data_IF_570194971835
#
_entry.id   IF_570194971835
#
_cell.length_a   1.000
_cell.length_b   1.000
_cell.length_c   1.000
_cell.angle_alpha   90.00
_cell.angle_beta   90.00
_cell.angle_gamma   90.00
#
_symmetry.space_group_name_H-M   'P 1'
#
loop_
_entity.id
_entity.type
_entity.pdbx_description
1 polymer ?
#
# COMPACT_ATOMS: atom_id res chain seq x y z
N UNK A 1 -29.63 10.86 -16.97
CA UNK A 1 -29.35 12.32 -17.43
C UNK A 1 -30.82 13.03 -16.66
N UNK A 2 -30.10 13.81 -16.16
CA UNK A 2 -31.34 14.81 -15.62
C UNK A 2 -31.67 15.93 -16.71
N UNK A 3 -32.50 16.52 -17.33
CA UNK A 3 -32.71 17.49 -17.81
C UNK A 3 -32.80 18.55 -17.38
N UNK A 4 -32.30 19.51 -17.70
CA UNK A 4 -32.04 21.19 -17.59
C UNK A 4 -33.11 21.66 -18.40
N UNK A 5 -33.83 22.74 -17.56
CA UNK A 5 -34.23 23.91 -18.22
C UNK A 5 -33.57 25.18 -18.58
N UNK A 6 -33.28 25.21 -19.86
CA UNK A 6 -32.51 26.49 -20.65
C UNK A 6 -33.51 27.79 -20.50
N UNK A 7 -33.22 28.82 -20.34
CA UNK A 7 -33.75 30.14 -20.57
C UNK A 7 -33.84 30.39 -21.92
N UNK A 8 -32.63 29.73 -23.01
CA UNK A 8 -32.96 30.26 -24.27
C UNK A 8 -34.02 29.09 -24.89
N UNK A 9 -34.18 27.98 -24.38
CA UNK A 9 -35.18 27.02 -24.87
C UNK A 9 -36.78 27.41 -24.48
N UNK A 10 -37.07 27.64 -23.26
CA UNK A 10 -38.26 28.68 -22.63
C UNK A 10 -38.63 29.99 -23.30
N UNK A 11 -37.60 30.64 -23.81
CA UNK A 11 -37.88 32.16 -24.47
C UNK A 11 -38.69 32.83 -22.98
N UNK A 12 -38.42 32.73 -21.97
CA UNK A 12 -38.80 33.60 -20.88
C UNK A 12 -37.53 33.49 -19.94
N UNK A 13 -37.76 34.21 -18.68
CA UNK A 13 -36.80 33.78 -17.42
C UNK A 13 -37.47 32.61 -17.01
N UNK A 14 -36.34 32.11 -15.95
CA UNK A 14 -36.91 31.28 -15.38
C UNK A 14 -37.17 31.40 -14.34
N UNK A 15 -38.04 30.95 -13.57
CA UNK A 15 -38.64 30.61 -12.26
C UNK A 15 -37.62 30.09 -11.15
N UNK A 16 -37.87 31.02 -9.83
CA UNK A 16 -37.25 30.31 -8.62
C UNK A 16 -37.42 28.81 -8.65
N UNK A 17 -38.37 28.50 -9.47
CA UNK A 17 -38.12 26.92 -8.87
C UNK A 17 -37.48 26.00 -10.08
N UNK A 18 -37.67 26.62 -11.07
CA UNK A 18 -36.89 26.14 -12.20
C UNK A 18 -35.37 26.25 -12.42
N UNK A 19 -34.96 27.26 -11.75
CA UNK A 19 -33.68 27.57 -11.08
C UNK A 19 -33.01 26.23 -9.64
N UNK A 20 -33.89 26.52 -8.98
CA UNK A 20 -33.49 25.02 -7.89
C UNK A 20 -33.49 23.69 -8.69
N UNK A 21 -34.71 23.38 -9.48
CA UNK A 21 -34.64 22.50 -9.94
C UNK A 21 -33.10 21.50 -10.87
N UNK A 22 -33.06 22.91 -11.54
CA UNK A 22 -31.97 22.82 -12.21
C UNK A 22 -30.79 22.62 -11.53
N UNK A 23 -30.22 23.26 -10.62
CA UNK A 23 -28.84 23.12 -9.22
C UNK A 23 -29.32 21.73 -8.99
N UNK A 24 -30.65 21.18 -8.16
CA UNK A 24 -30.62 19.47 -7.56
C UNK A 24 -30.58 19.11 -9.04
N UNK A 25 -30.89 19.10 -10.01
CA UNK A 25 -30.90 18.13 -10.89
C UNK A 25 -28.68 17.97 -11.42
N UNK A 26 -28.39 19.31 -11.66
CA UNK A 26 -27.18 19.33 -11.95
C UNK A 26 -26.39 19.03 -10.60
N UNK A 27 -26.67 19.06 -9.12
CA UNK A 27 -25.79 18.42 -8.40
C UNK A 27 -26.40 16.83 -8.36
N UNK A 28 -27.24 16.07 -8.44
CA UNK A 28 -27.58 14.93 -9.03
C UNK A 28 -26.99 14.43 -9.50
N UNK A 29 -26.72 15.35 -11.19
CA UNK A 29 -25.89 14.36 -11.85
C UNK A 29 -24.61 14.89 -11.79
N UNK A 30 -23.71 15.67 -11.00
CA UNK A 30 -22.87 15.88 -10.09
C UNK A 30 -22.41 14.35 -9.04
N UNK A 31 -23.26 14.38 -8.71
CA UNK A 31 -23.23 13.64 -7.19
C UNK A 31 -23.57 11.91 -7.67
N UNK A 32 -24.39 11.81 -9.02
CA UNK A 32 -24.42 10.33 -9.46
C UNK A 32 -22.98 9.76 -9.51
N UNK A 33 -22.50 9.81 -8.31
CA UNK A 33 -21.36 8.63 -8.42
C UNK A 33 -21.04 7.26 -8.89
N UNK A 34 -22.43 6.62 -8.73
CA UNK A 34 -22.44 5.42 -9.76
C UNK A 34 -22.30 5.81 -11.31
N UNK A 35 -22.28 6.53 -12.19
CA UNK A 35 -21.55 6.58 -13.04
C UNK A 35 -20.42 7.02 -13.47
N UNK A 36 -20.02 7.62 -12.34
CA UNK A 36 -18.20 8.09 -12.19
C UNK A 36 -17.53 6.72 -11.44
N UNK A 37 -18.41 5.87 -10.53
CA UNK A 37 -17.80 5.08 -9.63
C UNK A 37 -18.30 3.37 -10.42
N UNK A 38 -18.78 3.52 -11.43
CA UNK A 38 -19.38 2.05 -11.26
C UNK A 38 -18.25 1.18 -12.25
N UNK A 39 -17.22 1.48 -12.77
CA UNK A 39 -16.19 0.71 -12.97
C UNK A 39 -14.98 0.38 -12.58
N UNK A 40 -14.93 1.00 -11.24
CA UNK A 40 -13.68 0.47 -10.08
C UNK A 40 -13.60 0.00 -8.77
N UNK A 41 -14.46 -1.39 -9.02
CA UNK A 41 -14.99 -1.77 -7.58
C UNK A 41 -13.67 -2.81 -7.52
N UNK A 42 -13.25 -2.70 -5.94
CA UNK A 42 -12.08 -3.59 -5.29
C UNK A 42 -12.50 -5.03 -5.40
N UNK A 43 -14.00 -5.22 -6.00
CA UNK A 43 -13.88 -6.84 -6.21
C UNK A 43 -14.13 -7.77 -4.45
N UNK A 44 -14.80 -8.84 -4.34
CA UNK A 44 -15.37 -9.21 -2.97
C UNK A 44 -14.05 -10.13 -3.02
N UNK A 45 -13.64 -9.95 -1.66
CA UNK A 45 -12.94 -10.99 -0.78
C UNK A 45 -12.86 -12.89 -1.29
N UNK A 46 -11.96 -13.38 -1.67
CA UNK A 46 -11.97 -15.06 -1.56
C UNK A 46 -12.22 -15.05 -3.79
N UNK A 47 -13.02 -13.79 -4.41
CA UNK A 47 -13.54 -13.85 -5.42
C UNK A 47 -11.75 -13.53 -6.63
N UNK A 48 -12.01 -13.52 -7.79
CA UNK A 48 -11.45 -13.83 -8.84
C UNK A 48 -11.34 -12.07 -9.25
N UNK A 49 -10.51 -11.36 -9.29
CA UNK A 49 -9.70 -10.00 -9.47
C UNK A 49 -10.29 -9.53 -8.34
N UNK A 50 -10.06 -9.98 -7.20
CA UNK A 50 -10.01 -8.82 -5.67
C UNK A 50 -8.72 -8.06 -5.93
N UNK A 51 -8.98 -6.78 -5.19
CA UNK A 51 -7.39 -6.09 -4.69
C UNK A 51 -6.93 -5.58 -6.06
N UNK A 52 -7.29 -5.75 -7.47
CA UNK A 52 -7.52 -4.67 -7.90
C UNK A 52 -8.38 -3.97 -9.07
N UNK A 53 -8.15 -3.33 -9.57
CA UNK A 53 -9.54 -3.12 -10.54
C UNK A 53 -9.32 -2.27 -11.48
N UNK A 54 -10.14 -1.57 -12.43
CA UNK A 54 -10.44 -0.77 -13.41
C UNK A 54 -10.09 0.72 -12.76
N UNK A 55 -8.72 1.75 -13.84
CA UNK A 55 -8.62 2.84 -13.71
C UNK A 55 -9.90 3.21 -14.87
N UNK A 56 -10.77 4.43 -14.54
CA UNK A 56 -11.70 5.09 -15.58
C UNK A 56 -10.69 6.15 -15.84
N UNK A 57 -10.03 7.19 -15.89
CA UNK A 57 -9.76 8.09 -16.24
C UNK A 57 -7.97 8.11 -15.97
N UNK A 58 -7.30 7.31 -17.36
CA UNK A 58 -5.75 6.97 -17.13
C UNK A 58 -5.24 8.58 -17.24
N UNK A 59 -4.21 8.72 -16.54
CA UNK A 59 -3.49 9.85 -16.82
C UNK A 59 -2.49 9.10 -18.28
N UNK A 60 -1.84 10.56 -18.62
CA UNK A 60 -1.25 10.95 -19.80
C UNK A 60 -0.22 10.03 -19.13
N UNK A 61 0.50 9.12 -20.34
CA UNK A 61 1.43 7.98 -20.09
C UNK A 61 1.28 6.60 -19.59
N UNK A 62 0.09 6.69 -19.08
CA UNK A 62 -0.69 5.25 -19.21
C UNK A 62 -1.35 4.70 -20.53
N UNK A 63 -1.00 3.20 -20.42
CA UNK A 63 -1.99 2.35 -21.85
C UNK A 63 -2.36 1.24 -20.58
N UNK A 64 -3.82 1.08 -21.37
CA UNK A 64 -4.18 -0.86 -20.94
C UNK A 64 -3.16 -1.46 -21.62
N UNK A 65 -3.01 -2.48 -20.89
CA UNK A 65 -2.36 -3.91 -21.53
C UNK A 65 -4.15 -4.92 -21.55
N UNK A 66 -2.99 -5.90 -22.70
CA UNK A 66 -3.62 -6.91 -23.04
C UNK A 66 -4.42 -7.39 -21.82
N UNK A 67 -5.75 -8.00 -21.91
CA UNK A 67 -6.57 -8.30 -21.07
C UNK A 67 -6.46 -7.17 -19.22
N UNK A 68 -6.53 -6.50 -19.13
CA UNK A 68 -6.79 -5.59 -18.46
C UNK A 68 -7.82 -5.32 -17.75
N UNK A 69 -9.30 -5.20 -18.79
CA UNK A 69 -10.46 -5.25 -18.85
C UNK A 69 -10.74 -7.30 -18.09
N UNK A 70 -10.41 -8.01 -18.29
CA UNK A 70 -10.52 -8.99 -17.96
C UNK A 70 -10.37 -9.50 -16.60
N UNK A 71 -11.23 -10.30 -15.61
CA UNK A 71 -10.92 -10.45 -14.23
C UNK A 71 -10.39 -11.91 -14.19
N UNK A 72 -10.00 -12.57 -14.93
CA UNK A 72 -9.49 -14.03 -15.29
C UNK A 72 -7.85 -14.03 -15.58
N UNK A 73 -7.72 -12.57 -16.49
CA UNK A 73 -6.32 -12.33 -17.03
C UNK A 73 -5.44 -12.08 -16.06
N UNK A 74 -4.05 -12.29 -15.96
CA UNK A 74 -3.04 -11.91 -15.51
C UNK A 74 -2.77 -10.27 -15.45
N UNK A 75 -3.53 -9.72 -16.36
CA UNK A 75 -3.29 -8.33 -16.29
C UNK A 75 -4.26 -7.55 -15.83
N UNK A 76 -5.11 -7.64 -15.38
CA UNK A 76 -6.50 -7.40 -15.05
C UNK A 76 -5.91 -6.43 -13.76
N UNK A 77 -6.59 -5.28 -14.21
CA UNK A 77 -6.20 -4.01 -13.51
C UNK A 77 -4.74 -3.24 -13.35
N UNK A 78 -4.03 -3.71 -14.71
CA UNK A 78 -2.65 -3.69 -14.63
C UNK A 78 -2.59 -2.63 -16.16
N UNK A 79 -1.48 -1.75 -15.48
CA UNK A 79 -1.40 -0.82 -16.50
C UNK A 79 -0.39 -0.48 -16.92
N UNK A 80 0.27 -0.23 -18.31
CA UNK A 80 1.63 0.16 -18.47
C UNK A 80 1.88 1.69 -18.92
N UNK A 81 3.53 2.01 -18.32
CA UNK A 81 3.66 3.55 -18.51
C UNK A 81 4.67 3.49 -19.48
N UNK A 82 5.15 4.25 -19.98
CA UNK A 82 5.69 4.77 -21.23
C UNK A 82 7.26 4.31 -20.92
N UNK A 83 7.75 4.02 -20.04
CA UNK A 83 8.96 3.60 -19.37
C UNK A 83 9.22 1.89 -19.18
N UNK A 84 7.82 1.47 -19.72
CA UNK A 84 7.86 -0.24 -19.64
C UNK A 84 7.58 -0.49 -18.44
N UNK A 85 7.06 0.62 -16.91
CA UNK A 85 6.81 0.14 -16.04
C UNK A 85 5.30 -0.59 -16.10
N UNK A 86 4.88 -1.13 -15.10
CA UNK A 86 3.80 -2.08 -15.08
C UNK A 86 3.44 -2.01 -13.53
N UNK A 87 2.10 -1.29 -13.37
CA UNK A 87 1.50 -0.81 -12.41
C UNK A 87 -0.34 -1.26 -12.01
N UNK A 88 -0.41 -1.73 -11.00
CA UNK A 88 -1.59 -2.20 -10.84
C UNK A 88 -3.00 -1.21 -10.14
N UNK A 89 -3.98 -0.74 -10.90
CA UNK A 89 -4.82 0.43 -9.90
C UNK A 89 -5.59 -0.34 -8.53
N UNK A 90 -5.36 -0.38 -7.50
CA UNK A 90 -6.02 -0.55 -6.38
C UNK A 90 -7.16 0.66 -6.31
N UNK A 91 -8.41 0.52 -6.40
CA UNK A 91 -9.64 1.04 -5.81
C UNK A 91 -9.76 1.49 -4.49
N UNK A 92 -9.93 2.52 -4.24
CA UNK A 92 -10.74 3.14 -2.93
C UNK A 92 -11.28 2.30 -2.16
N UNK A 93 -11.39 1.82 -1.12
CA UNK A 93 -12.25 0.54 -0.33
C UNK A 93 -12.48 1.08 1.48
N UNK A 94 -13.31 0.85 1.39
CA UNK A 94 -14.10 1.02 3.39
C UNK A 94 -13.69 -0.26 4.00
N UNK A 95 -13.31 -0.34 4.84
CA UNK A 95 -13.23 -1.62 5.76
C UNK A 95 -13.45 -1.50 7.31
N UNK A 96 -13.77 -2.35 7.92
CA UNK A 96 -14.32 -2.80 8.64
C UNK A 96 -13.53 -3.96 9.84
N UNK A 97 -12.78 -3.80 10.89
CA UNK A 97 -12.49 -4.81 11.55
C UNK A 97 -12.71 -5.72 12.36
N UNK A 98 -12.89 -6.91 12.31
CA UNK A 98 -14.23 -7.32 13.93
C UNK A 98 -13.45 -7.74 14.87
N UNK A 99 -13.86 -7.22 16.33
CA UNK A 99 -13.82 -7.37 17.52
C UNK A 99 -14.20 -8.09 18.74
N UNK A 100 -15.07 -9.17 18.08
CA UNK A 100 -15.86 -10.30 18.75
C UNK A 100 -17.06 -9.53 19.38
N UNK A 101 -17.23 -8.43 18.78
CA UNK A 101 -18.56 -7.71 19.41
C UNK A 101 -19.59 -6.73 18.76
N UNK A 102 -18.68 -6.09 17.39
CA UNK A 102 -19.01 -5.20 16.77
C UNK A 102 -19.59 -6.02 15.18
N UNK A 103 -20.19 -7.12 14.93
CA UNK A 103 -20.77 -8.07 13.97
C UNK A 103 -19.74 -8.93 13.60
N UNK A 104 -18.94 -8.84 13.81
CA UNK A 104 -17.70 -9.44 13.14
C UNK A 104 -16.97 -10.28 13.83
N UNK A 105 -16.23 -11.53 13.99
CA UNK A 105 -15.33 -12.16 14.54
C UNK A 105 -14.20 -11.34 14.80
N UNK A 106 -13.38 -11.40 16.13
CA UNK A 106 -11.96 -10.88 16.50
C UNK A 106 -11.34 -10.91 15.31
N UNK A 107 -10.27 -10.09 14.21
CA UNK A 107 -9.78 -9.88 13.58
C UNK A 107 -10.50 -10.38 11.72
N UNK A 108 -11.73 -10.43 11.98
CA UNK A 108 -11.84 -10.37 10.76
C UNK A 108 -12.31 -9.47 9.87
N UNK A 109 -11.60 -9.21 8.80
CA UNK A 109 -11.62 -7.89 8.10
C UNK A 109 -13.09 -8.26 7.15
N UNK A 110 -13.82 -7.41 7.09
CA UNK A 110 -14.51 -6.90 5.79
C UNK A 110 -14.25 -6.16 4.82
N UNK A 111 -14.77 -6.18 3.58
CA UNK A 111 -14.23 -4.76 2.60
C UNK A 111 -15.53 -4.52 2.14
N UNK A 112 -15.59 -3.22 1.62
CA UNK A 112 -16.58 -3.04 0.60
C UNK A 112 -15.76 -2.10 -0.23
N UNK A 113 -16.58 -1.78 -1.68
CA UNK A 113 -16.44 -0.72 -2.67
C UNK A 113 -16.36 0.38 -1.94
N UNK A 114 -15.72 0.81 -2.22
CA UNK A 114 -16.06 2.64 -2.51
C UNK A 114 -17.28 3.17 -2.60
N UNK A 115 -18.02 2.98 -3.97
CA UNK A 115 -19.37 3.07 -4.22
C UNK A 115 -20.11 2.55 -3.39
N UNK A 116 -19.79 1.88 -1.99
CA UNK A 116 -20.99 1.08 -1.20
C UNK A 116 -21.54 2.04 -0.33
N UNK A 117 -21.06 2.93 -0.07
CA UNK A 117 -21.77 3.82 0.73
C UNK A 117 -21.65 5.30 -0.02
N UNK A 118 -23.23 6.23 0.36
CA UNK A 118 -22.72 7.41 -0.31
C UNK A 118 -21.63 8.64 0.07
N UNK A 119 -21.31 8.64 1.27
CA UNK A 119 -19.74 8.58 1.11
C UNK A 119 -19.28 8.56 2.50
N UNK A 120 -18.24 8.93 3.30
CA UNK A 120 -17.30 8.50 4.52
C UNK A 120 -18.27 9.12 5.40
N UNK A 121 -18.92 10.02 6.06
CA UNK A 121 -19.62 9.99 7.10
C UNK A 121 -20.85 8.54 7.06
N UNK A 122 -21.20 8.29 6.07
CA UNK A 122 -22.41 7.55 5.95
C UNK A 122 -21.79 6.03 6.18
N UNK A 123 -20.12 5.54 5.47
CA UNK A 123 -20.27 4.42 6.08
C UNK A 123 -18.94 4.76 7.48
N UNK A 124 -18.92 5.33 7.87
CA UNK A 124 -18.15 5.71 9.65
C UNK A 124 -19.40 5.34 9.97
N UNK A 125 -20.87 5.90 10.17
CA UNK A 125 -21.76 5.81 10.89
C UNK A 125 -22.37 4.51 11.05
N UNK A 126 -21.92 3.45 10.01
CA UNK A 126 -21.93 2.18 9.89
C UNK A 126 -20.80 1.28 10.48
N UNK A 127 -19.87 2.04 10.85
CA UNK A 127 -18.65 1.41 11.82
C UNK A 127 -17.32 1.05 10.64
N UNK A 128 -17.75 1.34 9.34
CA UNK A 128 -16.71 1.01 7.68
C UNK A 128 -15.75 2.38 8.47
N UNK A 129 -14.33 2.08 7.69
CA UNK A 129 -13.44 3.88 7.40
C UNK A 129 -13.35 2.99 6.18
N UNK A 130 -13.00 4.67 5.50
CA UNK A 130 -12.19 4.84 4.23
C UNK A 130 -10.73 3.91 4.49
N UNK A 131 -9.85 3.59 3.87
CA UNK A 131 -8.30 3.23 4.46
C UNK A 131 -7.68 4.33 3.88
N UNK A 132 -7.00 4.72 4.90
CA UNK A 132 -5.76 6.23 5.16
C UNK A 132 -5.17 6.32 4.05
N UNK A 133 -5.07 5.19 3.22
CA UNK A 133 -3.89 4.90 1.94
C UNK A 133 -4.52 6.36 0.86
N UNK A 134 -6.21 6.16 1.34
CA UNK A 134 -7.02 6.86 -0.06
C UNK A 134 -7.36 8.62 0.30
N UNK A 135 -6.19 8.83 1.07
CA UNK A 135 -6.38 10.24 1.06
C UNK A 135 -4.44 10.86 0.98
N UNK A 136 -4.93 12.35 0.09
CA UNK A 136 -4.19 12.59 -0.19
C UNK A 136 -4.25 14.07 -0.76
N UNK A 137 -3.35 15.32 0.00
CA UNK A 137 -3.54 17.38 -0.26
C UNK A 137 -5.12 16.81 0.82
N UNK A 138 -5.30 16.61 1.39
CA UNK A 138 -6.78 16.72 2.33
C UNK A 138 -8.10 16.27 1.00
N UNK A 139 -7.34 15.69 0.03
CA UNK A 139 -8.73 15.26 -1.20
C UNK A 139 -8.70 13.65 -0.93
N UNK A 140 -10.07 12.81 -1.19
CA UNK A 140 -10.43 11.69 -1.27
C UNK A 140 -10.22 11.19 -2.36
N UNK A 141 -8.99 9.91 -2.33
CA UNK A 141 -8.49 9.26 -4.37
C UNK A 141 -9.16 8.18 -4.01
N UNK A 142 -9.87 8.04 -5.42
CA UNK A 142 -10.60 6.93 -6.05
C UNK A 142 -9.86 5.77 -5.90
N UNK A 143 -8.24 5.58 -6.34
CA UNK A 143 -7.36 4.82 -6.10
C UNK A 143 -6.17 4.85 -6.20
N UNK A 144 -5.51 4.56 -6.25
CA UNK A 144 -3.91 4.40 -6.46
C UNK A 144 -3.20 3.57 -7.15
N UNK A 145 -2.58 3.70 -8.20
CA UNK A 145 -1.42 3.31 -8.95
C UNK A 145 -0.36 2.98 -8.07
N UNK A 146 -0.03 1.48 -8.06
CA UNK A 146 1.18 0.99 -7.15
C UNK A 146 2.05 -0.15 -8.27
N UNK A 147 3.00 0.66 -8.23
CA UNK A 147 3.99 -0.67 -8.95
C UNK A 147 3.90 -1.89 -8.40
N UNK A 148 3.74 -2.85 -9.88
CA UNK A 148 3.45 -3.99 -9.72
C UNK A 148 4.51 -5.18 -8.83
N UNK A 149 5.99 -4.71 -9.49
CA UNK A 149 7.10 -5.02 -9.41
C UNK A 149 7.96 -4.33 -7.97
N UNK A 150 9.01 -4.63 -7.12
CA UNK A 150 10.09 -3.85 -6.84
C UNK A 150 10.75 -3.27 -7.92
N UNK A 151 11.10 -1.60 -7.63
CA UNK A 151 11.85 -0.98 -8.58
C UNK A 151 13.62 -1.48 -8.86
N UNK A 152 13.41 -1.44 -10.33
CA UNK A 152 14.75 -1.74 -10.82
C UNK A 152 15.47 -0.77 -12.00
N UNK A 153 16.51 -0.46 -12.05
CA UNK A 153 17.36 0.32 -13.20
C UNK A 153 16.98 0.16 -14.76
N UNK A 154 16.03 0.88 -15.15
CA UNK A 154 16.20 0.99 -16.75
C UNK A 154 16.08 2.25 -17.40
N UNK A 155 17.65 2.28 -17.68
CA UNK A 155 18.46 3.42 -18.35
C UNK A 155 18.32 4.84 -17.74
N UNK A 156 18.46 4.80 -16.37
CA UNK A 156 18.59 5.74 -15.06
C UNK A 156 16.99 6.15 -14.52
N UNK A 157 16.27 5.42 -15.02
CA UNK A 157 14.80 5.38 -14.36
C UNK A 157 14.84 4.40 -13.52
N UNK A 158 14.04 4.67 -12.39
CA UNK A 158 13.02 3.73 -11.27
C UNK A 158 12.25 2.98 -11.78
N UNK A 159 11.88 1.82 -12.15
CA UNK A 159 10.75 1.36 -13.37
C UNK A 159 10.85 0.04 -12.56
N UNK A 160 8.97 -0.25 -13.04
CA UNK A 160 8.47 -1.80 -12.64
C UNK A 160 8.55 -2.32 -13.33
N UNK A 161 9.61 -3.39 -14.06
CA UNK A 161 10.15 -4.27 -14.75
C UNK A 161 9.80 -5.18 -14.37
N UNK A 162 8.72 -6.32 -14.65
CA UNK A 162 9.10 -7.92 -14.99
C UNK A 162 11.02 -8.58 -15.01
N UNK A 163 11.49 -9.22 -14.49
CA UNK A 163 12.81 -9.91 -14.09
C UNK A 163 13.53 -8.29 -14.38
N UNK A 164 13.22 -7.56 -13.53
CA UNK A 164 14.85 -6.89 -13.38
C UNK A 164 15.46 -6.96 -12.36
N UNK A 165 16.28 -6.37 -11.97
CA UNK A 165 16.85 -6.42 -11.20
C UNK A 165 17.16 -5.33 -9.76
N UNK A 166 16.26 -5.73 -8.43
CA UNK A 166 15.98 -4.52 -7.52
C UNK A 166 16.92 -3.39 -7.41
N UNK A 167 16.42 -2.69 -7.11
CA UNK A 167 17.44 -1.27 -6.75
C UNK A 167 17.52 -1.45 -5.36
N UNK A 168 18.88 -1.21 -4.61
CA UNK A 168 19.28 -0.96 -3.37
C UNK A 168 19.95 0.40 -2.91
N UNK A 169 19.24 0.16 -1.84
CA UNK A 169 20.68 1.38 -1.18
C UNK A 169 22.13 1.15 -0.44
N UNK A 170 22.50 0.14 -1.12
CA UNK A 170 23.97 -0.07 -1.05
C UNK A 170 24.48 -0.19 -2.31
N UNK A 171 25.82 0.68 -2.28
CA UNK A 171 26.74 0.47 -3.79
C UNK A 171 26.97 -0.64 -4.08
N UNK A 172 26.76 -1.84 -3.42
CA UNK A 172 27.49 -3.07 -3.89
C UNK A 172 26.61 -3.80 -4.53
N UNK A 173 25.25 -3.14 -4.62
CA UNK A 173 24.13 -3.95 -5.07
C UNK A 173 22.84 -2.97 -5.45
N UNK A 174 23.14 -3.05 -6.69
CA UNK A 174 22.16 -2.21 -8.14
C UNK A 174 21.41 -0.41 -6.97
N UNK A 175 23.07 0.03 -6.95
CA UNK A 175 22.46 1.26 -6.12
C UNK A 175 21.25 2.31 -6.42
N UNK A 176 20.76 3.23 -5.84
CA UNK A 176 20.17 4.31 -6.31
C UNK A 176 20.80 5.34 -7.21
N UNK A 177 22.13 5.06 -6.52
CA UNK A 177 22.94 6.40 -7.55
C UNK A 177 23.29 5.87 -8.90
N UNK A 178 23.29 4.75 -9.28
CA UNK A 178 22.85 4.01 -10.69
C UNK A 178 21.29 4.91 -11.53
N UNK A 179 21.22 5.54 -10.64
CA UNK A 179 19.46 6.66 -11.32
C UNK A 179 20.19 7.60 -12.13
N UNK A 180 19.35 8.30 -12.58
CA UNK A 180 19.88 9.66 -13.55
C UNK A 180 19.61 10.66 -12.39
N UNK A 181 20.61 11.58 -12.40
CA UNK A 181 20.38 12.69 -11.07
C UNK A 181 20.62 12.31 -9.91
N UNK A 182 20.74 10.73 -9.75
CA UNK A 182 21.18 10.69 -7.88
C UNK A 182 22.41 10.40 -7.69
N UNK A 183 22.99 10.33 -6.56
CA UNK A 183 24.57 10.24 -6.25
C UNK A 183 24.73 9.11 -5.22
N UNK A 184 26.01 8.79 -4.82
CA UNK A 184 26.65 7.83 -3.69
C UNK A 184 25.47 8.51 -2.45
N UNK A 185 25.82 9.41 -2.41
CA UNK A 185 24.93 10.11 -0.97
C UNK A 185 23.38 9.78 -1.02
N UNK A 186 22.74 9.46 -2.30
CA UNK A 186 21.40 9.26 -1.95
C UNK A 186 20.93 7.54 -2.05
N UNK A 187 22.48 6.85 -1.48
CA UNK A 187 22.15 5.70 -1.24
C UNK A 187 21.40 5.05 0.21
N UNK A 188 20.41 5.86 0.65
CA UNK A 188 19.75 6.13 1.93
C UNK A 188 18.22 6.08 1.33
N UNK A 189 17.29 6.33 2.83
CA UNK A 189 16.23 6.67 2.75
C UNK A 189 15.66 7.43 1.82
N UNK A 190 16.27 8.62 1.69
CA UNK A 190 16.14 9.49 0.81
C UNK A 190 16.24 9.51 -0.96
N UNK A 191 17.05 8.94 -1.07
CA UNK A 191 17.68 8.17 -2.61
C UNK A 191 15.80 6.82 -2.62
N UNK A 192 15.61 6.78 -2.01
CA UNK A 192 14.23 6.21 -2.84
C UNK A 192 13.37 6.95 -3.29
N UNK A 193 13.00 7.91 -2.01
CA UNK A 193 11.93 9.26 -2.78
C UNK A 193 12.61 10.19 -3.61
N UNK A 194 13.89 10.54 -3.92
CA UNK A 194 14.78 10.86 -4.99
C UNK A 194 14.10 10.03 -6.66
N UNK A 195 14.55 8.27 -6.49
CA UNK A 195 14.33 7.71 -7.24
C UNK A 195 13.07 7.46 -7.81
N UNK A 196 12.01 7.73 -7.39
CA UNK A 196 10.92 7.53 -7.37
C UNK A 196 10.53 8.52 -8.80
N UNK A 197 10.73 10.01 -8.11
CA UNK A 197 10.87 11.01 -9.06
C UNK A 197 12.03 10.93 -10.60
N UNK A 198 12.45 10.05 -10.73
CA UNK A 198 12.91 9.78 -12.08
C UNK A 198 12.09 9.19 -13.10
N UNK A 199 11.06 8.62 -12.52
CA UNK A 199 9.62 8.22 -13.65
C UNK A 199 9.03 9.45 -13.91
N UNK A 200 8.92 10.43 -12.84
CA UNK A 200 8.09 11.83 -12.91
C UNK A 200 7.34 12.68 -12.15
N UNK A 201 7.79 13.75 -11.70
CA UNK A 201 7.41 14.51 -10.50
C UNK A 201 5.80 13.74 -10.08
N UNK A 202 5.10 13.52 -10.81
CA UNK A 202 3.94 12.66 -10.05
C UNK A 202 3.88 11.60 -8.99
N UNK A 203 5.30 11.22 -9.64
CA UNK A 203 5.71 9.56 -9.03
C UNK A 203 5.93 9.70 -7.65
N UNK A 204 5.96 8.67 -6.31
CA UNK A 204 6.44 9.05 -5.12
C UNK A 204 6.65 7.32 -4.65
N UNK A 205 7.80 7.23 -3.72
CA UNK A 205 8.37 6.53 -3.04
C UNK A 205 6.80 5.34 -2.30
N UNK A 206 6.79 4.83 -2.84
CA UNK A 206 4.94 3.50 -1.76
C UNK A 206 4.80 4.01 -0.60
N UNK A 207 4.23 4.79 -0.26
CA UNK A 207 3.84 5.17 1.66
C UNK A 207 3.81 3.58 2.23
N UNK A 208 3.92 3.58 3.21
CA UNK A 208 3.29 3.07 4.82
C UNK A 208 1.68 2.31 4.60
N UNK A 209 0.83 3.79 4.39
CA UNK A 209 -0.58 3.17 4.03
C UNK A 209 -0.77 2.44 2.85
N UNK A 210 -0.08 2.93 1.76
CA UNK A 210 -0.25 1.66 0.70
C UNK A 210 -0.07 0.22 1.02
N UNK A 211 1.05 0.37 1.71
CA UNK A 211 1.59 -0.91 1.90
C UNK A 211 0.85 -1.92 2.67
N UNK A 212 0.31 -1.05 3.50
CA UNK A 212 -1.08 -1.32 4.90
C UNK A 212 -2.26 -2.32 4.17
N UNK A 213 -2.87 -1.05 3.04
CA UNK A 213 -3.69 -1.44 2.74
C UNK A 213 -3.49 -2.64 1.80
N UNK A 214 -2.44 -3.09 1.00
CA UNK A 214 -2.33 -3.98 0.42
C UNK A 214 -2.39 -4.96 1.59
N UNK A 215 -1.39 -4.70 2.57
CA UNK A 215 -1.82 -5.81 3.74
C UNK A 215 -2.92 -6.88 4.03
N UNK A 216 -4.18 -5.54 3.98
CA UNK A 216 -5.01 -6.03 4.76
C UNK A 216 -6.30 -6.42 3.46
N UNK A 217 -5.77 -5.87 2.31
CA UNK A 217 -6.91 -7.18 1.26
C UNK A 217 -6.19 -8.17 1.20
N UNK A 218 -4.94 -8.26 1.28
CA UNK A 218 -4.37 -10.01 1.36
C UNK A 218 -4.95 -10.74 2.59
N UNK A 219 -5.43 -9.72 4.06
CA UNK A 219 -5.94 -10.68 5.21
C UNK A 219 -7.47 -10.85 4.72
N UNK A 220 -7.80 -9.98 4.43
CA UNK A 220 -9.45 -10.34 3.84
C UNK A 220 -9.75 -11.57 3.13
N UNK A 221 -8.99 -11.49 1.57
CA UNK A 221 -8.64 -12.33 0.66
C UNK A 221 -8.25 -13.75 1.00
N UNK A 222 -7.51 -13.86 2.32
CA UNK A 222 -7.30 -15.45 2.69
C UNK A 222 -8.20 -15.40 3.52
N UNK A 223 -9.01 -14.89 4.52
CA UNK A 223 -9.97 -15.08 5.19
C UNK A 223 -11.41 -15.76 4.41
N UNK A 224 -11.25 -14.70 3.80
CA UNK A 224 -12.60 -15.73 2.55
C UNK A 224 -12.44 -16.07 1.44
N UNK A 225 -11.08 -16.87 1.05
CA UNK A 225 -10.77 -17.46 0.38
C UNK A 225 -11.15 -19.27 0.95
N UNK A 226 -11.85 -20.27 -0.11
CA UNK A 226 -12.51 -21.34 0.27
C UNK A 226 -11.25 -22.42 -0.23
N UNK A 227 -10.30 -21.79 -1.40
CA UNK A 227 -9.57 -23.04 -2.09
C UNK A 227 -8.59 -21.99 -2.97
N UNK A 228 -7.62 -22.33 -3.37
CA UNK A 228 -6.53 -21.65 -4.24
C UNK A 228 -6.72 -21.73 -5.69
N UNK A 229 -8.04 -21.74 -6.31
CA UNK A 229 -8.63 -20.98 -7.58
C UNK A 229 -8.24 -19.94 -7.31
N UNK A 230 -8.68 -18.88 -6.73
CA UNK A 230 -8.63 -17.36 -6.76
C UNK A 230 -7.58 -16.79 -5.48
N UNK A 231 -6.92 -17.65 -4.73
CA UNK A 231 -5.87 -17.21 -3.95
C UNK A 231 -5.15 -18.63 -3.68
N UNK A 232 -4.07 -18.04 -4.75
CA UNK A 232 -3.03 -19.16 -4.90
C UNK A 232 -2.50 -19.64 -3.56
N UNK A 233 -2.15 -18.86 -2.75
CA UNK A 233 -1.37 -19.22 -1.15
C UNK A 233 -2.68 -19.47 -0.46
N UNK A 234 -3.93 -19.58 -0.68
CA UNK A 234 -4.49 -20.07 0.32
C UNK A 234 -4.00 -21.70 0.80
N UNK A 235 -4.42 -21.77 2.44
CA UNK A 235 -3.78 -22.75 2.92
C UNK A 235 -5.02 -23.35 3.66
N UNK A 236 -5.61 -24.80 3.78
CA UNK A 236 -6.91 -25.09 4.27
C UNK A 236 -6.64 -25.20 6.08
N UNK A 237 -5.32 -25.32 6.21
CA UNK A 237 -4.85 -25.35 7.44
C UNK A 237 -4.68 -24.00 8.58
N UNK A 238 -5.07 -23.03 7.67
CA UNK A 238 -4.47 -21.93 8.14
C UNK A 238 -3.66 -20.98 7.50
N UNK A 239 -4.45 -19.58 7.40
CA UNK A 239 -3.47 -18.52 6.81
C UNK A 239 -2.20 -18.33 7.65
N UNK A 240 -0.98 -18.76 6.93
CA UNK A 240 0.47 -18.44 7.55
C UNK A 240 1.03 -18.25 6.53
N UNK A 241 1.94 -16.74 6.77
CA UNK A 241 3.08 -16.42 5.90
C UNK A 241 2.47 -16.41 4.44
N UNK A 242 1.78 -15.34 4.19
CA UNK A 242 0.75 -14.75 2.96
C UNK A 242 1.54 -13.77 2.34
N UNK A 243 1.55 -13.07 1.78
CA UNK A 243 1.78 -13.78 0.33
C UNK A 243 2.81 -14.68 0.34
N UNK A 244 3.30 -15.58 -0.51
CA UNK A 244 4.88 -15.95 -0.29
C UNK A 244 5.45 -15.66 -1.26
N UNK A 245 6.94 -15.54 -0.63
CA UNK A 245 7.89 -14.93 -1.28
C UNK A 245 9.49 -15.26 -1.39
N UNK A 246 10.37 -14.31 -1.30
CA UNK A 246 12.05 -14.52 -1.18
C UNK A 246 12.35 -14.26 -0.03
N UNK A 247 12.09 -15.15 0.88
CA UNK A 247 12.64 -15.00 2.51
C UNK A 247 13.70 -16.08 2.73
N UNK A 248 14.10 -17.08 2.55
CA UNK A 248 14.94 -18.60 3.31
C UNK A 248 16.00 -18.44 3.00
N UNK A 249 16.78 -17.11 2.46
CA UNK A 249 17.94 -16.79 2.16
C UNK A 249 18.81 -18.21 0.74
N UNK A 250 17.48 -18.51 0.07
CA UNK A 250 17.89 -19.67 -1.15
C UNK A 250 17.00 -19.49 -2.04
N UNK A 251 16.47 -17.92 -2.63
CA UNK A 251 15.80 -17.74 -3.72
C UNK A 251 14.76 -18.45 -3.85
N UNK A 252 13.97 -18.78 -2.45
CA UNK A 252 12.51 -19.43 -2.47
C UNK A 252 12.08 -18.99 -1.12
N UNK A 253 10.75 -19.69 -1.35
CA UNK A 253 9.76 -19.34 -0.04
C UNK A 253 10.21 -19.92 1.04
N UNK A 254 10.17 -19.77 2.23
CA UNK A 254 10.63 -20.56 3.76
C UNK A 254 9.81 -21.71 4.44
N UNK A 255 8.23 -21.46 3.59
CA UNK A 255 6.91 -22.17 3.84
C UNK A 255 6.45 -23.18 2.54
N UNK A 256 6.98 -22.28 0.89
CA UNK A 256 6.56 -23.35 0.01
C UNK A 256 7.65 -23.25 -1.23
N UNK A 257 8.44 -24.63 -1.14
CA UNK A 257 9.34 -24.70 -2.30
C UNK A 257 8.84 -24.67 -3.35
N UNK A 258 8.26 -24.52 -3.71
CA UNK A 258 7.66 -24.88 -4.97
C UNK A 258 7.71 -22.82 -5.73
N UNK A 259 7.79 -21.67 -4.42
CA UNK A 259 8.06 -20.71 -5.21
C UNK A 259 9.92 -20.47 -5.22
N UNK A 260 9.84 -20.19 -6.29
CA UNK A 260 11.67 -20.34 -6.58
C UNK A 260 11.70 -19.01 -7.93
N UNK A 261 13.31 -18.39 -7.05
CA UNK A 261 13.33 -17.07 -7.72
C UNK A 261 14.57 -17.28 -8.81
N UNK A 262 14.64 -16.55 -9.85
CA UNK A 262 15.59 -16.43 -10.35
C UNK A 262 16.79 -15.18 -9.88
N UNK A 263 18.13 -15.72 -9.89
CA UNK A 263 19.04 -14.84 -8.95
C UNK A 263 18.57 -13.67 -10.17
N UNK A 264 19.33 -12.10 -9.19
CA UNK A 264 19.99 -11.03 -9.76
C UNK A 264 21.28 -10.88 -9.76
N UNK A 265 22.01 -12.20 -9.57
CA UNK A 265 23.14 -12.01 -9.36
C UNK A 265 23.79 -11.47 -7.95
N UNK A 266 23.84 -11.65 -7.03
CA UNK A 266 24.04 -11.13 -5.64
C UNK A 266 23.16 -11.51 -4.74
N UNK A 267 24.25 -12.34 -4.03
CA UNK A 267 23.68 -13.27 -2.84
C UNK A 267 22.77 -13.95 -3.74
N UNK A 268 21.45 -13.48 -2.46
CA UNK A 268 19.99 -14.91 -2.87
C UNK A 268 18.65 -13.92 -2.85
N UNK A 269 19.20 -12.46 -3.52
CA UNK A 269 18.17 -11.49 -4.01
C UNK A 269 17.59 -12.24 -5.53
N UNK A 270 16.34 -12.07 -5.21
CA UNK A 270 16.19 -12.39 -6.86
C UNK A 270 15.45 -11.62 -7.77
N UNK A 271 15.71 -11.56 -9.20
CA UNK A 271 14.66 -10.77 -9.83
C UNK A 271 13.46 -10.38 -9.71
N UNK A 272 12.86 -9.35 -9.99
CA UNK A 272 11.42 -8.70 -9.82
C UNK A 272 10.64 -9.96 -10.33
N UNK A 273 9.82 -10.46 -9.34
CA UNK A 273 8.29 -10.51 -10.54
C UNK A 273 9.17 -12.22 -10.88
N UNK A 274 10.33 -12.77 -10.81
CA UNK A 274 10.58 -14.13 -11.33
C UNK A 274 10.27 -15.14 -10.44
N UNK A 275 9.46 -15.09 -9.71
CA UNK A 275 8.85 -16.43 -8.87
C UNK A 275 8.40 -17.77 -10.07
N UNK A 276 8.25 -18.61 -10.16
CA UNK A 276 8.21 -19.58 -10.91
C UNK A 276 6.87 -19.94 -10.89
N UNK A 277 5.93 -18.97 -9.40
CA UNK A 277 4.28 -19.07 -9.62
C UNK A 277 4.01 -17.81 -8.72
N UNK A 278 3.91 -16.67 -9.90
CA UNK A 278 3.81 -15.53 -9.45
C UNK A 278 2.46 -15.11 -8.75
N UNK A 279 1.47 -16.00 -9.31
CA UNK A 279 -0.21 -15.90 -8.37
C UNK A 279 0.53 -16.19 -6.69
N UNK A 280 1.36 -17.04 -6.35
CA UNK A 280 1.51 -16.90 -4.76
C UNK A 280 1.97 -15.78 -4.07
N UNK A 281 2.57 -14.92 -4.89
CA UNK A 281 3.42 -13.91 -4.17
C UNK A 281 2.29 -12.25 -4.46
N UNK A 282 1.62 -12.49 -5.18
CA UNK A 282 0.95 -11.08 -5.27
C UNK A 282 -0.24 -11.29 -4.02
N UNK A 283 -0.33 -9.92 -3.49
CA UNK A 283 -1.35 -9.58 -2.59
C UNK A 283 -2.60 -10.49 -2.55
N UNK A 284 -2.99 -10.50 -3.57
CA UNK A 284 -4.36 -10.99 -3.51
C UNK A 284 -4.54 -12.72 -4.24
N UNK A 285 -2.84 -12.61 -4.11
CA UNK A 285 -3.02 -14.52 -4.70
C UNK A 285 -3.21 -14.75 -6.32
N UNK A 286 -3.18 -13.95 -6.98
CA UNK A 286 -3.41 -13.66 -8.76
C UNK A 286 -2.23 -13.00 -8.96
N UNK A 287 -2.30 -13.30 -10.40
CA UNK A 287 -0.78 -12.79 -11.26
C UNK A 287 -1.25 -11.33 -11.47
N UNK A 288 -2.36 -11.22 -11.31
CA UNK A 288 -3.00 -9.78 -11.75
C UNK A 288 -2.47 -8.62 -10.33
N UNK A 289 -2.47 -8.95 -9.05
CA UNK A 289 -1.85 -8.42 -8.42
C UNK A 289 -0.20 -7.66 -7.80
N UNK A 290 -0.64 -6.78 -6.85
CA UNK A 290 0.80 -6.40 -6.33
C UNK A 290 1.89 -7.23 -5.89
N UNK A 291 2.79 -8.32 -6.00
CA UNK A 291 4.12 -9.01 -6.12
C UNK A 291 5.16 -8.56 -5.53
N UNK A 292 5.88 -9.67 -4.75
CA UNK A 292 7.37 -9.52 -4.47
C UNK A 292 6.83 -9.11 -3.10
N UNK A 293 5.16 -8.87 -2.46
CA UNK A 293 5.45 -8.39 -0.87
C UNK A 293 6.34 -9.10 0.21
N UNK A 294 6.22 -10.28 0.08
CA UNK A 294 7.36 -11.08 1.58
C UNK A 294 8.45 -11.31 0.95
N UNK A 295 9.58 -10.79 1.20
CA UNK A 295 10.84 -11.08 1.02
C UNK A 295 11.64 -10.25 -0.27
N UNK A 296 12.29 -10.55 -0.71
CA UNK A 296 13.22 -9.53 -1.51
C UNK A 296 14.19 -8.71 -1.20
N UNK A 297 13.26 -7.78 -0.96
CA UNK A 297 14.12 -6.40 -0.55
C UNK A 297 13.02 -5.93 0.65
N UNK A 298 13.36 -5.45 1.67
CA UNK A 298 12.92 -4.67 2.82
C UNK A 298 12.23 -3.50 1.78
N UNK A 299 11.30 -3.11 1.55
CA UNK A 299 10.96 -1.70 0.99
C UNK A 299 10.42 -0.66 2.01
N UNK A 300 11.57 0.56 1.57
CA UNK A 300 11.45 1.78 1.98
C UNK A 300 9.82 2.63 1.91
N UNK A 301 9.14 2.49 3.02
CA UNK A 301 7.56 2.80 2.88
C UNK A 301 7.64 4.27 4.05
N UNK A 302 7.82 5.89 3.59
CA UNK A 302 7.28 6.40 4.17
C UNK A 302 5.80 6.72 4.39
N UNK A 303 5.66 7.52 5.48
CA UNK A 303 4.58 8.18 5.98
C UNK A 303 4.38 8.20 7.60
N UNK A 304 4.95 7.20 8.50
CA UNK A 304 5.49 7.23 9.34
C UNK A 304 6.76 7.35 9.96
N UNK A 305 7.28 8.36 11.16
CA UNK A 305 8.87 8.50 11.38
C UNK A 305 8.42 8.29 12.95
N UNK A 306 9.68 8.92 13.62
CA UNK A 306 9.99 8.98 15.07
C UNK A 306 11.14 10.16 15.32
N UNK A 307 10.98 10.82 16.71
CA UNK A 307 11.88 11.89 16.93
C UNK A 307 12.84 11.27 17.91
N UNK A 308 12.62 10.11 18.31
CA UNK A 308 13.37 9.85 18.87
C UNK A 308 12.42 9.32 20.37
N UNK A 309 11.45 9.74 20.79
CA UNK A 309 10.48 9.46 21.74
C UNK A 309 8.60 9.37 21.50
N UNK A 310 8.68 9.42 20.57
CA UNK A 310 6.95 8.91 19.96
C UNK A 310 7.19 9.17 18.11
N UNK A 311 5.87 8.23 17.87
CA UNK A 311 5.85 7.99 16.69
C UNK A 311 5.14 9.56 16.29
N UNK A 312 5.45 9.35 14.78
CA UNK A 312 4.67 10.54 13.83
C UNK A 312 3.57 10.01 12.39
N UNK A 313 2.78 10.18 12.34
CA UNK A 313 2.13 9.82 11.24
C UNK A 313 1.80 11.05 10.10
N UNK A 314 2.27 10.50 8.73
CA UNK A 314 1.80 11.82 7.78
C UNK A 314 0.42 12.36 7.81
N UNK A 315 -0.05 13.79 8.24
CA UNK A 315 -1.01 14.30 7.62
C UNK A 315 -2.01 13.58 6.43
N UNK A 316 -3.51 13.67 6.54
CA UNK A 316 -3.96 13.39 5.20
C UNK A 316 -4.00 14.49 4.10
N UNK A 317 -3.93 16.14 4.75
CA UNK A 317 -3.41 16.75 3.93
C UNK A 317 -1.95 16.92 3.24
N UNK A 318 -1.03 16.45 3.65
CA UNK A 318 0.30 16.12 3.36
C UNK A 318 -0.22 15.92 1.90
N UNK A 319 0.23 16.33 0.83
CA UNK A 319 0.63 16.17 -0.41
C UNK A 319 1.98 14.90 -0.49
N UNK A 320 1.87 13.86 -0.78
CA UNK A 320 2.71 12.95 -0.78
C UNK A 320 3.55 12.96 -2.25
N UNK A 321 2.82 13.41 -2.95
CA UNK A 321 3.24 13.55 -4.26
C UNK A 321 4.57 14.88 -4.50
N UNK A 322 3.70 15.60 -3.77
CA UNK A 322 4.88 17.07 -3.56
C UNK A 322 6.15 17.19 -2.70
N UNK A 323 6.17 15.84 -2.12
CA UNK A 323 7.32 16.26 -1.20
C UNK A 323 8.79 15.95 -1.53
N UNK A 324 9.54 16.86 -1.18
CA UNK A 324 10.55 16.65 -1.83
C UNK A 324 11.72 16.60 -0.20
N UNK A 325 12.95 16.22 -1.10
CA UNK A 325 14.18 16.05 0.25
C UNK A 325 14.90 17.36 -0.16
N UNK A 326 14.79 18.08 1.21
CA UNK A 326 15.37 18.93 1.34
C UNK A 326 17.40 19.02 1.05
N UNK A 327 17.98 19.86 1.37
CA UNK A 327 19.61 20.25 1.23
C UNK A 327 20.17 19.03 2.37
N UNK A 328 19.33 18.58 3.46
CA UNK A 328 19.90 17.87 4.49
C UNK A 328 18.72 16.80 4.91
N UNK A 329 19.02 15.57 5.45
CA UNK A 329 18.03 14.70 5.80
C UNK A 329 17.15 15.51 7.09
N UNK A 330 17.22 15.92 7.84
CA UNK A 330 16.78 16.62 8.53
C UNK A 330 15.61 17.85 8.08
N UNK A 331 15.70 18.38 6.68
CA UNK A 331 15.04 19.22 6.31
C UNK A 331 13.85 18.97 5.13
N UNK A 332 13.94 17.13 5.16
CA UNK A 332 12.79 16.85 4.37
C UNK A 332 11.47 16.42 5.22
N UNK A 333 10.11 16.67 4.42
CA UNK A 333 8.73 17.37 4.47
C UNK A 333 8.36 15.61 5.21
N UNK A 334 9.14 14.56 5.17
CA UNK A 334 9.02 13.24 5.86
C UNK A 334 9.79 13.16 6.92
N UNK A 335 10.35 14.45 7.88
CA UNK A 335 10.69 13.82 9.33
C UNK A 335 11.74 14.69 10.00
N UNK A 336 11.70 16.60 9.41
CA UNK A 336 12.68 17.17 9.93
C UNK A 336 12.19 18.32 10.87
N UNK A 337 13.18 19.03 11.59
CA UNK A 337 12.42 19.93 12.18
C UNK A 337 11.45 20.54 11.72
N UNK A 338 10.51 20.79 12.19
CA UNK A 338 8.49 21.47 11.90
C UNK A 338 8.13 20.24 11.32
N UNK A 339 8.29 18.57 12.21
CA UNK A 339 7.59 17.42 12.00
C UNK A 339 6.07 17.71 12.65
N UNK A 340 5.53 18.51 13.03
CA UNK A 340 4.28 18.86 13.51
C UNK A 340 3.51 19.32 12.40
N UNK A 341 4.59 20.12 11.40
CA UNK A 341 3.54 20.60 10.06
C UNK A 341 3.04 19.69 9.11
N UNK A 342 3.84 18.32 8.93
CA UNK A 342 3.17 17.25 7.98
C UNK A 342 2.49 16.67 8.43
N UNK A 343 2.82 16.35 10.11
CA UNK A 343 2.40 14.98 10.81
C UNK A 343 2.22 15.33 11.93
N UNK A 344 1.11 14.07 12.28
CA UNK A 344 0.49 14.03 13.73
C UNK A 344 1.15 12.83 14.38
N UNK A 345 0.68 13.78 16.07
CA UNK A 345 1.52 12.53 17.10
C UNK A 345 0.71 11.89 17.16
N UNK A 346 1.27 10.44 17.17
CA UNK A 346 0.56 9.29 17.63
C UNK A 346 0.41 8.70 18.73
N UNK A 347 -0.83 8.90 19.81
CA UNK A 347 -0.77 8.92 20.95
C UNK A 347 0.08 7.51 21.75
N UNK A 348 0.48 7.34 22.64
CA UNK A 348 1.07 6.18 23.99
C UNK A 348 0.39 5.07 23.76
N UNK A 349 -1.09 4.80 23.46
CA UNK A 349 -1.68 3.59 23.35
C UNK A 349 -1.72 2.81 22.53
N UNK A 350 -0.87 3.01 21.06
CA UNK A 350 -0.14 2.40 20.46
C UNK A 350 0.68 1.53 20.78
N UNK A 351 0.96 0.39 20.40
CA UNK A 351 2.28 -0.51 20.68
C UNK A 351 3.24 0.41 21.91
N UNK A 352 3.56 -0.81 22.65
CA UNK A 352 4.80 -0.37 23.55
C UNK A 352 5.96 -0.29 23.07
N UNK A 353 6.07 0.88 22.64
CA UNK A 353 7.22 1.02 21.77
C UNK A 353 8.81 1.22 23.05
N UNK A 354 9.00 0.27 23.20
CA UNK A 354 9.91 0.02 24.12
C UNK A 354 11.43 0.60 23.39
N UNK A 355 12.20 1.40 24.63
CA UNK A 355 13.26 1.76 23.61
C UNK A 355 14.64 0.23 23.55
N UNK A 356 14.05 -0.72 23.22
CA UNK A 356 14.74 -1.92 22.55
C UNK A 356 14.13 -2.44 21.54
N UNK A 357 15.02 -2.63 20.43
CA UNK A 357 14.23 -3.55 18.85
C UNK A 357 13.86 -4.63 19.52
N UNK A 358 12.88 -5.23 20.38
CA UNK A 358 12.80 -5.88 20.61
C UNK A 358 11.51 -6.65 19.05
N UNK A 359 11.65 -7.76 18.53
CA UNK A 359 10.88 -8.89 17.61
C UNK A 359 9.57 -9.28 18.47
N UNK A 360 8.79 -8.40 17.48
CA UNK A 360 7.08 -8.73 18.10
C UNK A 360 6.47 -9.71 17.23
N UNK A 361 5.19 -10.21 17.51
CA UNK A 361 4.37 -10.55 16.18
C UNK A 361 2.63 -10.46 16.54
N UNK A 362 2.19 -10.36 15.50
CA UNK A 362 1.03 -9.56 15.97
C UNK A 362 -0.14 -10.99 16.72
N UNK A 363 -0.87 -10.47 17.54
CA UNK A 363 -1.63 -11.71 18.35
C UNK A 363 -2.54 -11.82 17.84
N UNK A 364 -2.75 -13.23 17.21
CA UNK A 364 -4.14 -13.90 16.86
C UNK A 364 -5.26 -14.07 17.90
N UNK A 365 -4.85 -14.15 19.58
CA UNK A 365 -5.98 -13.88 20.51
C UNK A 365 -6.38 -12.90 21.01
N UNK A 366 -6.04 -11.74 20.62
CA UNK A 366 -6.19 -10.21 21.12
C UNK A 366 -6.67 -9.28 19.53
N UNK A 367 -7.67 -8.59 19.98
CA UNK A 367 -7.86 -7.39 18.61
C UNK A 367 -6.26 -6.91 18.11
N UNK A 368 -5.80 -6.92 17.16
CA UNK A 368 -4.84 -6.27 16.91
C UNK A 368 -4.63 -4.65 16.58
N UNK A 369 -5.52 -4.38 15.71
CA UNK A 369 -6.00 -2.68 15.36
C UNK A 369 -7.23 -2.24 16.00
N UNK A 370 -7.49 -1.12 15.98
CA UNK A 370 -8.15 -0.22 16.62
C UNK A 370 -9.16 -0.26 15.38
N UNK A 371 -10.59 -0.41 15.84
CA UNK A 371 -11.52 -0.30 15.11
C UNK A 371 -12.36 1.20 14.99
N UNK A 372 -11.40 2.28 15.31
CA UNK A 372 -12.04 3.69 15.05
C UNK A 372 -12.26 3.88 13.84
N UNK A 373 -12.71 4.94 13.41
CA UNK A 373 -13.27 4.88 11.71
C UNK A 373 -12.32 6.30 11.90
N UNK A 374 -12.02 6.82 13.02
CA UNK A 374 -11.66 8.55 12.64
C UNK A 374 -10.60 8.79 13.89
N UNK A 375 -9.46 9.71 13.56
CA UNK A 375 -8.51 10.58 14.22
C UNK A 375 -7.34 9.43 14.19
N UNK A 376 -6.25 9.41 15.47
CA UNK A 376 -5.36 8.56 15.81
C UNK A 376 -5.43 7.39 15.48
N UNK A 377 -6.48 6.83 16.17
CA UNK A 377 -6.96 5.10 16.19
C UNK A 377 -7.21 4.93 14.62
N UNK A 378 -7.44 5.31 13.81
CA UNK A 378 -7.28 5.50 12.29
C UNK A 378 -6.72 5.31 11.52
N UNK A 379 -5.96 6.54 11.81
CA UNK A 379 -4.63 6.72 11.68
C UNK A 379 -3.22 5.44 11.20
N UNK A 380 -3.49 5.34 12.54
CA UNK A 380 -2.55 4.04 13.26
C UNK A 380 -2.90 2.66 12.53
N UNK A 381 -3.98 2.28 12.55
CA UNK A 381 -4.70 0.65 11.82
C UNK A 381 -4.16 1.35 10.47
N UNK A 382 -4.33 1.96 9.91
CA UNK A 382 -4.20 2.56 8.41
C UNK A 382 -2.84 2.34 7.80
N UNK A 383 -2.02 2.75 8.70
CA UNK A 383 -0.61 2.50 9.02
C UNK A 383 0.08 0.96 9.53
N UNK A 384 -0.70 0.09 9.64
CA UNK A 384 -0.42 -0.59 10.08
C UNK A 384 0.34 -1.14 11.18
N UNK A 385 0.06 -0.18 12.40
CA UNK A 385 0.57 -0.31 13.87
C UNK A 385 -0.94 -1.04 14.92
N UNK A 386 -0.32 -1.89 15.42
CA UNK A 386 -1.43 -2.60 16.03
C UNK A 386 -1.17 -1.40 17.67
N UNK A 387 -2.51 -2.15 18.01
CA UNK A 387 -2.67 -2.28 19.97
C UNK A 387 -1.52 -2.14 20.64
N UNK A 388 -1.20 -1.70 21.78
CA UNK A 388 -0.25 -2.80 23.02
C UNK A 388 -0.54 -3.91 22.93
N UNK A 389 -1.96 -4.36 23.35
CA UNK A 389 -2.19 -5.77 23.16
C UNK A 389 -2.29 -6.57 22.25
N UNK A 390 -2.21 -6.33 21.24
CA UNK A 390 -2.49 -6.67 19.80
C UNK A 390 -1.20 -7.12 19.55
N UNK A 391 0.30 -7.22 20.13
CA UNK A 391 1.14 -8.14 19.59
C UNK A 391 1.37 -8.95 21.30
N UNK A 392 2.55 -9.86 20.93
CA UNK A 392 3.35 -11.08 21.54
C UNK A 392 4.45 -11.52 20.84
N UNK A 393 5.30 -11.27 22.33
CA UNK A 393 6.79 -11.86 21.94
C UNK A 393 7.05 -13.30 21.71
N UNK A 394 6.02 -14.39 21.55
CA UNK A 394 5.76 -15.25 20.84
C UNK A 394 4.87 -15.58 19.29
N UNK A 395 6.11 -15.96 18.52
CA UNK A 395 5.28 -16.46 16.82
C UNK A 395 4.08 -16.95 16.88
N UNK A 396 2.83 -16.37 16.68
CA UNK A 396 1.62 -16.64 16.99
C UNK A 396 0.62 -16.45 15.51
N UNK A 397 0.17 -17.23 14.95
CA UNK A 397 0.26 -17.10 13.63
C UNK A 397 -1.08 -16.40 13.46
N UNK A 398 -0.90 -15.02 14.19
CA UNK A 398 -1.88 -14.08 13.14
C UNK A 398 -1.67 -13.60 12.02
N UNK A 399 -1.96 -13.23 11.22
CA UNK A 399 -1.59 -12.10 9.89
C UNK A 399 -0.56 -12.71 9.21
N UNK A 400 -0.21 -14.34 9.21
CA UNK A 400 0.98 -15.00 9.41
C UNK A 400 2.31 -14.87 9.64
N UNK A 401 1.89 -14.33 10.48
CA UNK A 401 3.16 -14.60 11.56
C UNK A 401 4.21 -13.54 11.44
N UNK A 402 4.43 -12.98 10.61
CA UNK A 402 4.95 -11.66 9.96
C UNK A 402 5.55 -11.38 11.22
N UNK A 403 7.01 -10.77 11.49
CA UNK A 403 7.97 -9.55 12.49
C UNK A 403 7.80 -8.43 12.62
N UNK A 404 7.23 -7.77 13.69
CA UNK A 404 7.02 -6.40 14.07
C UNK A 404 8.60 -6.10 15.11
N UNK A 405 9.21 -5.16 14.37
CA UNK A 405 10.69 -4.71 15.37
C UNK A 405 9.83 -3.38 15.92
N UNK A 406 9.78 -2.88 16.90
CA UNK A 406 9.80 -1.58 17.23
C UNK A 406 10.41 -0.72 18.11
N UNK A 407 11.54 0.06 17.50
CA UNK A 407 12.33 0.85 17.88
C UNK A 407 11.82 2.22 17.50
N UNK A 408 12.35 3.26 18.87
CA UNK A 408 12.28 4.70 18.26
C UNK A 408 13.48 5.40 17.77
N UNK A 409 14.12 5.19 16.78
CA UNK A 409 15.45 5.91 16.25
C UNK A 409 14.82 7.32 15.74
N UNK A 410 15.41 8.45 16.61
CA UNK A 410 15.69 10.20 15.62
C UNK A 410 15.31 9.69 14.12
N UNK A 411 14.02 10.11 13.32
CA UNK A 411 14.37 10.49 12.08
C UNK A 411 14.30 8.72 11.45
N UNK A 412 13.53 7.95 12.10
CA UNK A 412 12.56 6.63 11.87
C UNK A 412 12.24 6.31 10.26
N UNK A 413 13.08 5.44 9.82
CA UNK A 413 12.76 5.12 8.54
C UNK A 413 12.06 3.63 8.19
N UNK A 414 10.86 3.57 8.25
CA UNK A 414 10.21 2.18 8.46
C UNK A 414 10.55 1.52 6.97
N UNK A 415 10.70 -0.09 7.36
CA UNK A 415 10.70 -0.70 6.26
C UNK A 415 9.91 -1.66 6.38
N UNK A 416 8.95 -2.59 5.36
CA UNK A 416 7.77 -3.39 5.39
C UNK A 416 8.72 -4.77 4.29
N UNK A 417 7.87 -6.14 4.38
CA UNK A 417 7.66 -7.09 3.32
C UNK A 417 8.80 -7.78 4.09
N UNK A 418 10.08 -7.95 4.21
CA UNK A 418 11.07 -8.45 4.72
C UNK A 418 12.14 -8.34 3.80
N UNK A 419 13.23 -9.23 3.97
CA UNK A 419 14.30 -9.31 2.80
C UNK A 419 14.46 -10.81 2.48
N UNK A 420 15.33 -10.86 1.21
CA UNK A 420 15.64 -12.73 1.28
C UNK A 420 16.51 -13.63 2.40
N UNK A 421 16.65 -12.94 3.38
CA UNK A 421 17.00 -13.59 4.45
C UNK A 421 16.57 -13.48 5.88
N UNK A 422 15.08 -12.84 5.35
CA UNK A 422 14.30 -12.19 6.98
C UNK A 422 13.75 -13.84 7.46
N UNK A 423 13.06 -15.17 6.32
CA UNK A 423 13.11 -16.57 7.23
C UNK A 423 11.42 -16.18 7.08
N UNK A 424 10.68 -16.75 8.13
CA UNK A 424 9.37 -16.80 8.72
C UNK A 424 8.37 -15.51 9.10
N UNK A 425 9.34 -14.99 9.27
CA UNK A 425 9.56 -13.14 10.22
C UNK A 425 8.75 -12.47 8.94
N UNK A 426 9.10 -12.76 7.48
CA UNK A 426 8.81 -11.76 6.43
C UNK A 426 7.13 -12.19 6.04
N UNK A 427 6.83 -11.05 5.67
CA UNK A 427 5.40 -11.24 5.14
C UNK A 427 4.51 -9.80 4.76
N UNK A 428 4.02 -9.54 4.71
CA UNK A 428 2.90 -8.57 3.55
C UNK A 428 2.96 -7.47 5.04
N UNK A 429 2.51 -7.87 6.26
CA UNK A 429 2.49 -7.34 7.57
C UNK A 429 3.92 -6.95 8.48
N UNK A 430 4.64 -7.90 7.74
CA UNK A 430 6.25 -7.01 8.09
C UNK A 430 6.88 -5.77 8.55
N UNK A 431 7.08 -4.99 9.42
CA UNK A 431 7.42 -3.90 9.65
C UNK A 431 8.56 -3.70 10.59
N UNK A 432 9.31 -2.89 10.23
CA UNK A 432 10.92 -2.76 10.90
C UNK A 432 10.89 -1.22 10.73
N UNK A 433 10.63 -0.73 12.47
CA UNK A 433 11.09 0.78 12.78
C UNK A 433 11.70 0.77 13.39
N UNK A 434 13.08 -0.26 13.35
CA UNK A 434 14.23 -0.02 14.33
C UNK A 434 15.21 0.81 13.38
N UNK A 435 15.48 1.24 12.20
CA UNK A 435 16.14 2.17 11.90
C UNK A 435 16.41 3.81 11.18
N UNK A 436 16.99 3.97 11.44
CA UNK A 436 16.97 5.59 11.08
C UNK A 436 17.34 5.88 9.65
N UNK A 437 17.09 6.91 8.80
CA UNK A 437 16.82 7.19 7.57
C UNK A 437 18.62 7.10 6.97
N UNK A 438 18.82 7.38 7.87
CA UNK A 438 20.91 6.93 7.09
C UNK A 438 21.23 5.72 7.03
N UNK A 439 20.08 4.79 7.11
CA UNK A 439 20.45 3.59 6.60
C UNK A 439 20.76 2.72 5.76
N UNK A 440 21.81 2.15 5.31
CA UNK A 440 22.05 1.84 3.42
C UNK A 440 22.49 -0.02 3.76
N UNK A 441 21.65 -0.49 3.04
CA UNK A 441 22.11 -1.72 3.03
C UNK A 441 21.42 -2.41 1.87
N UNK A 442 21.99 -3.73 1.48
CA UNK A 442 22.08 -4.27 0.25
C UNK A 442 20.68 -5.20 0.20
N UNK A 443 19.75 -5.51 0.65
CA UNK A 443 18.51 -5.72 1.18
C UNK A 443 17.44 -4.63 1.15
N UNK A 444 17.90 -3.42 1.11
CA UNK A 444 16.62 -2.56 1.57
C UNK A 444 16.60 -1.56 0.30
N UNK A 445 15.67 -1.82 -0.82
CA UNK A 445 14.86 -1.27 -2.20
C UNK A 445 13.54 0.05 -1.51
N UNK A 446 12.66 -0.59 -2.95
CA UNK A 446 11.16 0.49 -2.31
C UNK A 446 10.96 0.30 -4.18
N UNK A 447 9.40 0.25 -4.01
CA UNK A 447 8.54 0.62 -4.99
C UNK A 447 8.04 2.08 -5.15
N UNK A 448 7.76 2.50 -6.21
CA UNK A 448 6.89 3.83 -5.98
C UNK A 448 5.24 3.03 -6.75
N UNK A 449 4.41 4.42 -6.14
CA UNK A 449 3.07 4.98 -6.51
C UNK A 449 2.71 6.25 -7.14
N UNK A 450 1.73 6.19 -7.53
CA UNK A 450 0.84 7.61 -7.95
C UNK A 450 -0.72 7.67 -7.90
N UNK A 451 -1.10 8.77 -7.33
CA UNK A 451 -2.42 9.37 -7.37
C UNK A 451 -2.39 9.81 -8.95
N UNK A 452 -4.23 10.39 -8.82
CA UNK A 452 -5.08 10.76 -10.03
C UNK A 452 -4.75 12.21 -10.11
#
# INVERSE_FOLDING_TARGET
MSVLTLRSVKNSELTAAEIDANFTNLNNDKLDKSAYFVSSTIGAPGAQGFGVGLCKNLPSGFAKMTGTDDTASANYGNYQYTDGSVMCWIPAFYYKIGTGSNGFNLNIVDIKDYAYYADVTTANAAGYALHRAFYNAGVVQTGVFVDKYQCSNNGGTASSIKLGNPLSSALVHNPFSGLTGLTTADNIYAGAIKAAKTRGAKFFCNSRFIFSALALLSLAHGQAATSATACAWYDAAGITNFPKGNNNNALKDVNDATVIYITDGYSNCGQTGSASNLAKTAHNGQSCGVVDLNGNLWEINPGITSDGASFYLLKTSADIAALTIGASLSTDLWGAPGITANYDLLGATYESLTASSTQKYFNSTAQVFNESVSGNPWAATGAGIPLATGVSTGGTNAMGNDGLWDYRPNQMCPFAGGAWGTGADAGVWALFLSNSRTNSNNNIGFRSALYL
#
